data_IF_876397008149
#
_entry.id   IF_876397008149
#
_cell.length_a   1.000
_cell.length_b   1.000
_cell.length_c   1.000
_cell.angle_alpha   90.00
_cell.angle_beta   90.00
_cell.angle_gamma   90.00
#
_symmetry.space_group_name_H-M   'P 1'
#
loop_
_entity.id
_entity.type
_entity.pdbx_description
1 polymer ?
#
# COMPACT_ATOMS: atom_id res chain seq x y z
N UNK A 1 -11.11 -1.20 11.40
CA UNK A 1 -10.98 -0.91 12.71
C UNK A 1 -10.31 0.32 12.95
N UNK A 2 -10.95 1.17 13.47
CA UNK A 2 -10.13 2.71 13.46
C UNK A 2 -9.04 2.68 14.50
N UNK A 3 -7.50 2.97 14.39
CA UNK A 3 -6.43 2.80 15.27
C UNK A 3 -6.72 3.70 16.31
N UNK A 4 -7.06 3.45 17.93
CA UNK A 4 -6.96 4.75 18.76
C UNK A 4 -5.57 5.15 19.23
N UNK A 5 -5.77 6.99 19.04
CA UNK A 5 -4.24 7.40 18.93
C UNK A 5 -3.16 6.96 20.33
N UNK A 6 -2.11 6.42 20.44
CA UNK A 6 -1.13 6.35 20.95
C UNK A 6 -0.10 7.24 21.21
N UNK A 7 -0.22 7.76 22.34
CA UNK A 7 0.77 9.17 22.15
C UNK A 7 2.72 9.28 22.36
N UNK A 8 3.23 7.90 22.57
CA UNK A 8 4.26 7.79 22.20
C UNK A 8 4.53 7.91 20.76
N UNK A 9 3.95 7.83 19.87
CA UNK A 9 3.60 7.56 18.07
C UNK A 9 4.40 8.45 17.75
N UNK A 10 4.12 10.01 18.30
CA UNK A 10 4.76 10.91 17.45
C UNK A 10 6.47 11.03 17.72
N UNK A 11 6.49 10.96 19.41
CA UNK A 11 8.04 11.54 19.59
C UNK A 11 9.13 9.98 19.08
N UNK A 12 8.26 8.65 19.00
CA UNK A 12 9.19 7.59 18.26
C UNK A 12 9.16 8.17 16.89
N UNK A 13 8.52 8.81 16.23
CA UNK A 13 8.78 9.51 14.84
C UNK A 13 9.77 10.29 14.13
N UNK A 14 9.92 11.22 15.64
CA UNK A 14 10.98 12.19 15.73
C UNK A 14 12.06 11.93 15.74
N UNK A 15 12.07 10.86 17.14
CA UNK A 15 13.68 9.96 17.10
C UNK A 15 14.03 9.30 16.23
N UNK A 16 13.07 8.73 15.49
CA UNK A 16 13.85 7.50 14.65
C UNK A 16 13.36 7.95 12.77
N UNK A 17 14.57 9.26 12.35
CA UNK A 17 14.30 9.89 11.29
C UNK A 17 14.85 8.68 10.56
N UNK A 18 15.56 8.12 10.42
CA UNK A 18 16.73 6.90 9.69
C UNK A 18 15.95 6.02 9.17
N UNK A 19 14.32 5.51 9.98
CA UNK A 19 13.85 4.63 9.10
C UNK A 19 12.30 5.45 8.34
N UNK A 20 12.70 6.48 8.10
CA UNK A 20 11.48 7.49 7.32
C UNK A 20 12.37 8.07 5.65
N UNK A 21 11.69 7.75 5.09
CA UNK A 21 12.04 8.46 3.63
C UNK A 21 11.41 10.23 3.58
N UNK A 22 12.92 10.96 3.51
CA UNK A 22 12.07 12.07 3.14
C UNK A 22 11.58 12.75 1.70
N UNK A 23 10.59 13.34 1.01
CA UNK A 23 10.27 13.56 0.33
C UNK A 23 10.72 14.03 -0.99
N UNK A 24 11.74 14.70 -0.70
CA UNK A 24 13.10 15.45 -1.54
C UNK A 24 13.85 14.18 -2.44
N UNK A 25 14.17 13.43 -1.05
CA UNK A 25 14.59 11.92 -1.71
C UNK A 25 14.41 11.39 -2.39
N UNK A 26 12.91 10.82 -2.42
CA UNK A 26 11.91 9.75 -3.55
C UNK A 26 12.19 9.77 -4.76
N UNK A 27 12.75 11.48 -5.44
CA UNK A 27 13.26 11.16 -7.03
C UNK A 27 14.35 10.59 -7.13
N UNK A 28 15.25 10.71 -5.78
CA UNK A 28 16.76 10.72 -5.92
C UNK A 28 17.41 8.31 -5.88
N UNK A 29 15.95 7.93 -5.43
CA UNK A 29 15.81 6.95 -5.41
C UNK A 29 16.40 5.90 -7.26
N UNK A 30 17.11 5.03 -6.95
CA UNK A 30 18.01 4.41 -7.98
C UNK A 30 17.18 3.03 -8.33
N UNK A 31 17.22 2.05 -6.93
CA UNK A 31 16.45 1.11 -6.83
C UNK A 31 15.08 1.16 -7.41
N UNK A 32 14.66 -0.18 -7.69
CA UNK A 32 13.52 -0.31 -8.02
C UNK A 32 11.99 -0.46 -6.99
N UNK A 33 11.06 0.60 -7.04
CA UNK A 33 10.30 0.77 -5.70
C UNK A 33 9.64 -0.07 -5.56
N UNK A 34 8.82 -0.87 -4.92
CA UNK A 34 7.87 -1.40 -3.94
C UNK A 34 7.08 -1.02 -3.12
N UNK A 35 5.71 -0.60 -3.32
CA UNK A 35 5.22 1.06 -2.67
C UNK A 35 3.63 0.12 -2.11
N UNK A 36 3.93 0.59 -0.85
CA UNK A 36 2.54 -0.14 0.16
C UNK A 36 1.75 1.13 0.32
N UNK A 37 0.97 1.36 -0.23
CA UNK A 37 -0.40 2.75 0.49
C UNK A 37 -1.19 2.14 1.38
N UNK A 38 -1.02 2.89 2.48
CA UNK A 38 -1.90 2.99 3.54
C UNK A 38 -1.65 1.36 4.46
N UNK A 39 -0.37 1.83 4.75
CA UNK A 39 0.94 0.89 5.29
C UNK A 39 0.04 0.16 6.86
N UNK A 40 -1.03 0.80 7.42
CA UNK A 40 -1.60 0.68 8.41
C UNK A 40 -0.46 0.52 9.80
N UNK A 41 -0.22 -0.65 10.32
CA UNK A 41 0.80 -0.83 11.60
C UNK A 41 2.01 -1.77 10.95
N UNK A 42 1.90 -1.76 9.23
CA UNK A 42 3.12 -2.23 8.97
C UNK A 42 3.68 -3.77 9.08
N UNK A 43 2.80 -4.28 9.21
CA UNK A 43 2.49 -6.10 8.98
C UNK A 43 3.77 -6.35 7.66
N UNK A 44 2.49 -6.29 6.95
CA UNK A 44 2.75 -6.24 5.44
C UNK A 44 4.08 -5.66 4.91
N UNK A 45 4.29 -4.45 4.98
CA UNK A 45 5.32 -4.01 4.58
C UNK A 45 7.25 -4.79 5.30
N UNK A 46 6.76 -4.81 6.29
CA UNK A 46 7.61 -5.61 7.87
C UNK A 46 8.27 -7.16 6.71
N UNK A 47 7.10 -8.09 6.47
CA UNK A 47 7.21 -9.56 6.25
C UNK A 47 7.64 -9.33 4.74
N UNK A 48 7.17 -8.16 3.66
CA UNK A 48 7.70 -8.03 2.43
C UNK A 48 9.01 -7.80 2.16
N UNK A 49 9.69 -7.12 3.08
CA UNK A 49 11.18 -6.61 3.54
C UNK A 49 11.93 -7.59 4.03
N UNK A 50 11.56 -8.37 4.71
CA UNK A 50 12.17 -9.43 5.41
C UNK A 50 12.26 -11.23 4.22
N UNK A 51 11.01 -10.99 3.51
CA UNK A 51 11.15 -12.19 2.80
C UNK A 51 12.01 -11.93 1.31
N UNK A 52 12.09 -10.62 1.23
CA UNK A 52 12.83 -10.44 -0.29
C UNK A 52 14.18 -9.10 0.42
N UNK A 53 14.86 -9.36 0.60
CA UNK A 53 15.57 -8.45 0.98
C UNK A 53 16.21 -7.80 0.32
N UNK A 54 16.73 -8.44 -1.33
CA UNK A 54 17.23 -7.53 -2.49
C UNK A 54 16.38 -6.53 -2.53
N UNK A 55 14.71 -6.45 -2.73
CA UNK A 55 13.77 -5.75 -3.34
C UNK A 55 13.47 -4.19 -1.80
N UNK A 56 13.84 -2.89 -2.49
CA UNK A 56 13.32 -1.97 -1.59
C UNK A 56 12.01 -1.53 -1.79
N UNK A 57 11.23 -1.30 -0.47
CA UNK A 57 9.97 -1.59 -0.07
C UNK A 57 9.86 0.68 0.30
N UNK A 58 8.91 0.64 0.04
CA UNK A 58 8.30 1.94 0.66
C UNK A 58 6.89 2.10 1.47
N UNK A 59 6.64 2.45 2.20
CA UNK A 59 4.98 2.20 2.94
C UNK A 59 4.95 3.42 3.20
N UNK A 60 3.22 4.11 2.99
CA UNK A 60 3.05 5.46 2.85
C UNK A 60 2.03 5.47 4.09
N UNK A 61 1.89 5.66 4.90
CA UNK A 61 0.81 6.40 5.96
C UNK A 61 0.48 7.51 6.71
N UNK A 62 -0.98 8.13 6.55
CA UNK A 62 -1.12 9.21 7.18
C UNK A 62 -1.44 9.07 8.74
N UNK A 63 -1.78 8.13 9.15
CA UNK A 63 -2.25 8.09 10.75
C UNK A 63 -1.11 7.95 11.76
N UNK A 64 -0.84 8.91 12.30
CA UNK A 64 0.38 9.03 13.20
C UNK A 64 0.39 7.92 13.88
N UNK A 65 -0.42 7.05 14.79
CA UNK A 65 -0.11 5.98 15.72
C UNK A 65 0.15 4.70 14.58
N UNK A 66 -0.57 4.44 13.35
CA UNK A 66 -0.13 3.57 12.65
C UNK A 66 1.28 3.89 12.23
N UNK A 67 1.66 5.06 11.47
CA UNK A 67 3.58 5.14 10.97
C UNK A 67 4.08 4.93 12.18
N UNK A 68 3.55 5.43 13.51
CA UNK A 68 3.93 5.06 14.39
C UNK A 68 4.79 3.58 15.11
N UNK A 69 3.90 2.67 14.74
CA UNK A 69 3.94 1.11 14.52
C UNK A 69 5.09 0.96 13.36
N UNK A 70 4.51 1.53 12.20
CA UNK A 70 5.52 0.78 10.73
C UNK A 70 7.08 0.93 11.59
N UNK A 71 7.25 2.51 11.91
CA UNK A 71 9.03 2.66 11.91
C UNK A 71 9.42 1.65 13.18
N UNK A 72 8.30 1.73 14.74
CA UNK A 72 8.77 0.78 15.54
C UNK A 72 9.16 -0.21 15.13
N UNK A 73 8.25 -1.21 14.02
CA UNK A 73 8.90 -2.61 13.57
C UNK A 73 9.92 -2.73 13.02
N UNK A 74 10.66 -1.60 11.64
CA UNK A 74 11.40 -1.34 11.22
C UNK A 74 12.98 -1.40 11.55
N UNK A 75 13.06 -0.37 12.61
CA UNK A 75 13.55 -0.24 14.10
C UNK A 75 14.22 -1.45 14.77
N UNK A 76 13.03 -2.25 15.73
CA UNK A 76 13.24 -3.05 16.34
C UNK A 76 13.84 -4.48 15.51
N UNK A 77 13.52 -4.72 14.15
CA UNK A 77 13.93 -5.59 13.61
C UNK A 77 15.08 -5.55 12.33
N UNK A 78 15.34 -4.51 12.36
CA UNK A 78 16.88 -3.88 12.05
C UNK A 78 16.62 -3.95 10.43
N UNK A 79 15.20 -3.74 10.22
CA UNK A 79 14.77 -4.00 8.60
C UNK A 79 15.74 -2.25 7.51
N UNK A 80 16.88 -2.83 6.79
CA UNK A 80 17.33 -2.09 5.82
C UNK A 80 17.13 -1.80 4.31
N UNK A 81 15.95 -2.85 4.12
CA UNK A 81 15.29 -2.51 2.90
C UNK A 81 14.28 -1.94 2.64
N UNK A 82 13.43 -1.59 3.80
CA UNK A 82 12.30 -0.74 3.44
C UNK A 82 12.22 0.60 4.59
N UNK A 83 11.48 1.49 4.26
CA UNK A 83 11.64 2.89 4.54
C UNK A 83 9.85 3.09 4.94
N UNK A 84 9.42 4.39 5.83
CA UNK A 84 8.09 5.31 5.77
C UNK A 84 8.30 6.26 5.57
N UNK A 85 7.34 6.42 4.66
CA UNK A 85 6.70 8.43 4.36
C UNK A 85 5.72 8.53 5.30
N UNK A 86 5.20 9.09 6.25
CA UNK A 86 4.69 9.45 7.03
C UNK A 86 3.68 10.69 6.31
N UNK A 87 2.61 10.36 5.65
CA UNK A 87 1.79 11.74 5.19
C UNK A 87 0.89 11.14 4.27
N UNK A 88 0.25 11.90 3.72
CA UNK A 88 -1.33 11.49 2.74
C UNK A 88 -0.92 11.12 1.36
N UNK A 89 -1.30 10.09 1.03
CA UNK A 89 -0.85 9.26 -0.29
C UNK A 89 -0.58 10.38 -1.45
N UNK A 90 -1.76 11.09 -1.19
CA UNK A 90 -3.12 12.07 -2.44
C UNK A 90 -1.76 13.37 -3.07
N UNK A 91 -0.79 13.53 -1.93
CA UNK A 91 0.46 14.97 -2.00
C UNK A 91 1.41 13.78 -2.22
N UNK A 92 1.56 12.91 -1.69
CA UNK A 92 3.42 12.06 -1.86
C UNK A 92 3.72 11.91 -3.18
N UNK A 93 2.18 11.01 -3.82
CA UNK A 93 2.62 10.51 -5.23
C UNK A 93 3.29 11.48 -6.38
N UNK A 94 2.84 12.50 -6.37
CA UNK A 94 3.65 13.50 -7.25
C UNK A 94 5.42 13.75 -6.85
N UNK A 95 5.43 13.18 -5.55
CA UNK A 95 7.17 12.87 -5.39
C UNK A 95 7.54 11.91 -5.81
N UNK A 96 7.52 11.09 -6.62
CA UNK A 96 7.65 9.72 -6.98
C UNK A 96 8.35 10.11 -8.46
N UNK A 97 9.20 9.68 -9.09
CA UNK A 97 9.97 9.61 -10.70
C UNK A 97 8.87 8.78 -11.52
N UNK A 98 8.30 9.52 -12.49
CA UNK A 98 7.99 8.57 -13.74
C UNK A 98 8.81 7.34 -13.80
N UNK A 99 7.61 6.04 -14.08
CA UNK A 99 8.39 4.61 -14.22
C UNK A 99 9.49 4.52 -13.14
N UNK A 100 9.10 4.73 -11.50
CA UNK A 100 9.93 4.07 -10.98
C UNK A 100 9.69 3.08 -9.94
N UNK A 101 8.26 2.81 -10.01
CA UNK A 101 7.65 2.07 -8.74
C UNK A 101 7.39 0.90 -9.87
N UNK A 102 7.77 -0.66 -9.48
CA UNK A 102 7.40 -1.78 -9.95
C UNK A 102 6.15 -2.07 -9.75
N UNK A 103 5.65 -2.49 -8.02
CA UNK A 103 4.71 -2.76 -7.62
C UNK A 103 4.11 -2.08 -6.92
N UNK A 104 2.39 -1.81 -6.80
CA UNK A 104 1.85 -0.91 -6.14
C UNK A 104 1.33 -2.37 -5.34
N UNK A 105 0.79 -1.78 -3.98
CA UNK A 105 0.13 -2.54 -3.23
C UNK A 105 -1.26 -1.84 -2.32
N UNK A 106 -2.50 -2.41 -2.67
CA UNK A 106 -3.24 -1.89 -1.98
C UNK A 106 -3.81 -2.93 -1.08
N UNK A 107 -3.46 -2.75 0.26
CA UNK A 107 -3.92 -3.80 0.97
C UNK A 107 -5.16 -3.07 2.19
N UNK A 108 -6.43 -3.74 2.06
CA UNK A 108 -7.91 -3.31 2.89
C UNK A 108 -8.04 -2.24 2.98
N UNK A 109 -8.06 -1.03 2.35
CA UNK A 109 -7.69 0.34 2.27
C UNK A 109 -9.75 0.54 2.46
N UNK A 110 -9.60 2.05 3.44
CA UNK A 110 -10.87 2.38 3.71
C UNK A 110 -12.05 2.35 2.44
N UNK A 111 -13.02 1.80 2.37
CA UNK A 111 -14.16 1.51 1.76
C UNK A 111 -14.92 2.71 0.86
N UNK A 112 -14.95 3.72 2.26
CA UNK A 112 -15.79 5.20 1.49
C UNK A 112 -16.62 4.68 1.06
N UNK A 113 -18.23 4.11 2.05
CA UNK A 113 -19.20 3.18 1.52
C UNK A 113 -20.59 4.89 0.92
N UNK A 114 -20.05 6.25 1.17
CA UNK A 114 -21.27 6.83 0.79
C UNK A 114 -20.89 7.47 -0.51
N UNK A 115 -21.40 7.78 -1.68
CA UNK A 115 -20.86 8.13 -3.11
C UNK A 115 -20.08 9.19 -3.08
N UNK A 116 -20.22 10.66 -1.95
CA UNK A 116 -19.46 11.60 -2.12
C UNK A 116 -18.36 11.48 -1.98
N UNK A 117 -17.68 10.70 -1.32
CA UNK A 117 -16.30 10.16 -0.24
C UNK A 117 -15.57 8.84 -1.60
N UNK A 118 -16.41 8.40 -3.10
CA UNK A 118 -15.65 7.92 -3.68
C UNK A 118 -14.53 7.87 -4.32
N UNK A 119 -14.57 9.15 -4.47
CA UNK A 119 -13.04 9.96 -5.24
C UNK A 119 -12.07 9.92 -3.84
N UNK A 120 -12.16 9.49 -2.42
CA UNK A 120 -11.22 9.25 -1.59
C UNK A 120 -10.46 7.77 -2.04
N UNK A 121 -11.12 6.66 -1.97
CA UNK A 121 -11.00 5.41 -2.55
C UNK A 121 -9.50 5.08 -3.33
N UNK A 122 -8.69 4.52 -2.78
CA UNK A 122 -6.93 4.12 -3.53
C UNK A 122 -7.49 3.69 -5.13
N UNK A 123 -8.40 3.28 -5.48
CA UNK A 123 -8.92 2.94 -6.82
C UNK A 123 -9.67 3.95 -7.19
N UNK A 124 -9.98 5.05 -7.12
CA UNK A 124 -10.59 6.37 -7.86
C UNK A 124 -9.76 6.75 -8.88
N UNK A 125 -9.97 7.06 -10.11
CA UNK A 125 -9.26 7.82 -11.32
C UNK A 125 -8.13 8.93 -10.92
N UNK A 126 -8.35 9.45 -10.07
CA UNK A 126 -7.33 10.44 -9.67
C UNK A 126 -5.97 9.86 -8.89
N UNK A 127 -6.32 8.75 -8.14
CA UNK A 127 -5.21 7.84 -7.85
C UNK A 127 -4.69 6.94 -9.11
N UNK A 128 -5.28 6.38 -9.52
CA UNK A 128 -5.13 5.73 -10.58
C UNK A 128 -4.43 6.33 -11.98
N UNK A 129 -4.67 7.49 -12.20
CA UNK A 129 -3.82 8.60 -12.74
C UNK A 129 -2.36 8.86 -12.29
N UNK A 130 -2.19 8.96 -11.29
CA UNK A 130 -1.37 9.11 -9.99
C UNK A 130 -0.26 7.65 -10.86
N UNK A 131 -1.20 6.53 -10.40
CA UNK A 131 0.10 5.72 -10.58
C UNK A 131 0.25 5.17 -11.97
N UNK A 132 -0.67 5.34 -12.66
CA UNK A 132 -0.63 5.37 -14.20
C UNK A 132 1.09 6.16 -14.88
N UNK A 133 1.15 7.31 -13.84
CA UNK A 133 2.45 8.08 -13.99
C UNK A 133 3.75 7.32 -13.66
N UNK A 134 3.62 6.83 -12.17
CA UNK A 134 4.59 6.28 -11.43
C UNK A 134 5.22 5.15 -11.33
N UNK A 135 4.55 4.31 -11.86
CA UNK A 135 4.29 2.98 -12.36
C UNK A 135 5.60 2.53 -13.68
N UNK A 136 6.27 1.52 -13.39
CA UNK A 136 6.87 0.93 -14.63
C UNK A 136 5.81 0.55 -15.91
N UNK A 137 6.47 0.05 -17.19
CA UNK A 137 5.26 -0.16 -18.45
C UNK A 137 5.38 -1.44 -17.65
N UNK A 138 5.78 -2.18 -17.25
CA UNK A 138 5.97 -3.52 -16.77
C UNK A 138 5.47 -3.87 -15.67
N UNK A 139 4.93 -2.56 -15.10
CA UNK A 139 4.47 -2.67 -13.13
C UNK A 139 3.32 -3.07 -13.00
N UNK A 140 2.98 -3.75 -11.71
CA UNK A 140 1.63 -3.99 -10.93
C UNK A 140 0.90 -3.74 -9.95
N UNK A 141 0.20 -3.55 -10.07
CA UNK A 141 -0.70 -3.30 -9.00
C UNK A 141 -1.64 -3.95 -8.40
N UNK A 142 -1.23 -4.58 -7.02
CA UNK A 142 -2.12 -5.68 -6.59
C UNK A 142 -3.20 -5.05 -5.43
N UNK A 143 -4.30 -5.34 -5.32
CA UNK A 143 -5.38 -4.88 -5.22
C UNK A 143 -6.12 -5.82 -4.05
N UNK A 144 -6.30 -6.04 -2.80
CA UNK A 144 -6.85 -6.95 -1.58
C UNK A 144 -7.92 -6.06 -1.01
N UNK A 145 -8.89 -6.95 -0.52
CA UNK A 145 -10.09 -6.07 0.05
C UNK A 145 -11.15 -7.21 0.48
N UNK A 146 -11.76 -7.61 1.90
CA UNK A 146 -12.43 -7.84 2.12
C UNK A 146 -13.89 -7.07 1.66
N UNK A 147 -14.41 -6.19 1.23
CA UNK A 147 -15.27 -5.49 1.38
C UNK A 147 -15.63 -5.62 -0.50
N UNK A 148 -16.87 -6.44 -0.83
CA UNK A 148 -17.22 -6.87 -1.92
C UNK A 148 -17.61 -5.73 -2.75
N UNK A 149 -18.27 -4.93 -2.49
CA UNK A 149 -18.85 -3.48 -2.57
C UNK A 149 -17.89 -2.46 -3.18
N UNK A 150 -16.80 -2.45 -2.31
CA UNK A 150 -15.31 -1.64 -2.86
C UNK A 150 -14.46 -2.23 -4.08
N UNK A 151 -15.16 -3.86 -3.96
CA UNK A 151 -14.05 -4.62 -5.45
C UNK A 151 -15.04 -4.66 -6.43
N UNK A 152 -15.89 -4.66 -6.21
CA UNK A 152 -17.18 -4.53 -7.91
C UNK A 152 -17.33 -2.88 -7.93
N UNK A 153 -17.40 -2.00 -7.60
CA UNK A 153 -17.35 -0.49 -7.40
C UNK A 153 -15.81 -0.35 -8.32
N UNK A 154 -14.68 -0.96 -7.96
CA UNK A 154 -13.08 -0.94 -8.28
C UNK A 154 -13.34 -1.30 -9.47
N UNK A 155 -13.83 -2.19 -10.16
CA UNK A 155 -13.75 -2.98 -11.41
C UNK A 155 -14.47 -2.41 -12.24
N UNK A 156 -15.03 -1.69 -12.01
CA UNK A 156 -16.09 -0.63 -12.84
C UNK A 156 -15.45 1.07 -13.30
N UNK A 157 -14.69 1.00 -12.52
CA UNK A 157 -13.48 2.44 -12.79
C UNK A 157 -12.79 2.00 -13.01
N UNK A 158 -11.84 0.75 -12.59
CA UNK A 158 -10.45 0.28 -13.65
C UNK A 158 -10.73 -0.28 -15.24
N UNK A 159 -12.01 -0.73 -15.58
CA UNK A 159 -12.55 -0.91 -17.26
C UNK A 159 -12.32 0.22 -17.91
N UNK A 160 -12.75 1.17 -17.20
CA UNK A 160 -12.66 2.98 -17.72
C UNK A 160 -11.33 3.56 -18.02
N UNK A 161 -10.15 3.05 -17.24
CA UNK A 161 -9.22 3.73 -17.31
C UNK A 161 -7.78 2.90 -17.81
N UNK A 162 -6.77 3.44 -17.92
CA UNK A 162 -5.43 3.59 -18.56
C UNK A 162 -5.03 2.16 -17.87
N UNK A 163 -5.61 1.20 -16.81
CA UNK A 163 -5.30 0.31 -16.38
C UNK A 163 -6.44 -1.10 -16.93
N UNK A 164 -5.82 -2.67 -17.33
CA UNK A 164 -6.50 -4.11 -17.21
C UNK A 164 -6.38 -4.36 -16.01
N UNK A 165 -7.23 -5.62 -16.00
CA UNK A 165 -7.14 -6.42 -14.62
C UNK A 165 -6.48 -7.76 -15.56
N UNK A 166 -5.49 -8.23 -14.79
CA UNK A 166 -4.89 -9.55 -15.71
C UNK A 166 -4.73 -10.76 -14.52
N UNK A 167 -5.15 -10.40 -13.42
CA UNK A 167 -5.77 -11.46 -13.01
C UNK A 167 -6.94 -10.92 -11.58
N UNK A 168 -7.87 -11.86 -11.47
CA UNK A 168 -9.06 -11.62 -10.66
C UNK A 168 -9.57 -12.55 -9.68
N UNK A 169 -9.40 -12.41 -8.37
CA UNK A 169 -9.76 -13.94 -7.46
C UNK A 169 -10.72 -13.29 -6.76
N UNK A 170 -12.05 -14.01 -6.87
CA UNK A 170 -13.17 -13.35 -5.33
C UNK A 170 -12.84 -14.15 -4.26
N UNK A 171 -12.08 -14.75 -4.38
CA UNK A 171 -11.55 -15.35 -2.73
C UNK A 171 -10.36 -16.30 -2.96
N UNK A 172 -9.43 -15.39 -2.68
CA UNK A 172 -8.07 -15.17 -2.56
C UNK A 172 -7.28 -16.24 -1.77
N UNK A 173 -6.83 -17.59 -1.89
CA UNK A 173 -6.02 -18.30 -1.08
C UNK A 173 -4.93 -17.99 -0.68
N UNK A 174 -4.16 -16.64 -0.51
CA UNK A 174 -2.86 -15.93 -0.04
C UNK A 174 -1.55 -17.02 -0.49
N UNK A 175 -1.95 -18.02 -1.40
CA UNK A 175 -0.66 -18.70 -2.07
C UNK A 175 0.28 -18.07 -3.11
N UNK A 176 0.26 -16.92 -3.22
CA UNK A 176 1.24 -16.21 -4.17
C UNK A 176 2.56 -16.09 -3.43
N UNK A 177 3.13 -16.54 -4.23
CA UNK A 177 5.01 -16.37 -3.56
C UNK A 177 5.18 -14.62 -3.41
N UNK A 178 4.97 -13.57 -4.46
CA UNK A 178 5.16 -12.65 -3.80
C UNK A 178 4.08 -11.80 -3.21
N UNK A 179 3.94 -12.21 -2.19
CA UNK A 179 3.09 -11.64 -1.31
C UNK A 179 3.15 -12.13 0.31
N UNK A 180 2.45 -10.80 1.11
CA UNK A 180 2.53 -11.48 2.74
C UNK A 180 1.09 -11.25 3.08
N UNK A 181 0.40 -11.81 4.18
CA UNK A 181 -0.80 -11.37 4.74
C UNK A 181 -0.76 -10.41 5.41
N UNK A 182 -1.58 -9.78 4.93
CA UNK A 182 -1.81 -8.92 6.07
C UNK A 182 -2.38 -9.21 7.92
N UNK A 183 -2.43 -8.12 9.20
CA UNK A 183 -3.15 -8.53 10.25
C UNK A 183 -4.36 -8.64 9.79
N UNK A 184 -4.87 -7.41 8.85
CA UNK A 184 -6.86 -8.28 8.62
C UNK A 184 -6.89 -9.08 7.58
N UNK A 185 -5.95 -9.51 6.98
CA UNK A 185 -6.00 -10.38 6.00
C UNK A 185 -6.29 -11.57 6.95
N UNK A 186 -5.06 -12.07 7.90
CA UNK A 186 -5.25 -13.10 8.78
C UNK A 186 -6.33 -12.52 9.73
N UNK A 187 -6.80 -11.90 10.27
CA UNK A 187 -7.85 -11.76 11.18
C UNK A 187 -9.45 -12.21 10.67
N UNK A 188 -9.53 -11.83 9.08
CA UNK A 188 -11.04 -12.20 8.12
C UNK A 188 -10.78 -13.51 7.39
N UNK A 189 -9.53 -13.79 7.52
CA UNK A 189 -9.55 -15.25 7.00
C UNK A 189 -10.31 -16.43 8.23
N UNK A 190 -9.48 -16.36 9.55
CA UNK A 190 -10.03 -16.58 10.60
C UNK A 190 -11.61 -16.63 11.26
N UNK A 191 -12.13 -15.40 10.09
CA UNK A 191 -13.63 -15.60 10.29
C UNK A 191 -14.44 -15.88 9.26
N UNK A 192 -13.54 -16.50 8.40
CA UNK A 192 -14.09 -17.15 7.10
C UNK A 192 -14.54 -16.11 5.84
N UNK A 193 -14.26 -15.06 6.16
CA UNK A 193 -14.39 -13.64 5.28
C UNK A 193 -13.51 -14.20 3.88
N UNK A 194 -14.25 -14.29 3.10
CA UNK A 194 -13.60 -14.32 1.57
C UNK A 194 -12.19 -12.83 1.43
N UNK A 195 -11.88 -12.89 0.92
CA UNK A 195 -10.33 -11.96 0.55
C UNK A 195 -10.58 -11.66 -0.91
N UNK A 196 -11.02 -10.48 -1.30
CA UNK A 196 -11.05 -10.75 -3.17
C UNK A 196 -9.61 -9.81 -3.41
N UNK A 197 -9.38 -10.24 -4.76
CA UNK A 197 -7.64 -9.80 -4.62
C UNK A 197 -7.93 -9.39 -6.19
N UNK A 198 -7.23 -8.49 -7.05
CA UNK A 198 -7.31 -8.21 -8.61
C UNK A 198 -5.57 -7.70 -8.69
N UNK A 199 -5.20 -7.98 -10.00
CA UNK A 199 -3.99 -7.71 -9.98
C UNK A 199 -4.19 -6.46 -11.67
N UNK A 200 -3.68 -5.64 -11.13
CA UNK A 200 -3.95 -4.69 -12.91
C UNK A 200 -2.92 -4.23 -13.33
N UNK A 201 -2.12 -4.33 -14.64
CA UNK A 201 -1.44 -3.66 -15.64
C UNK A 201 -1.48 -2.57 -16.51
N UNK A 202 -0.88 -2.08 -16.84
CA UNK A 202 -1.15 -0.94 -17.73
C UNK A 202 -1.76 -1.39 -18.99
N UNK A 203 -2.70 -0.51 -19.98
CA UNK A 203 -3.20 -1.23 -21.64
C UNK A 203 -2.36 -1.07 -22.90
#
# INVERSE_FOLDING_TARGET
>A
MRTKYKAWSKPFLEEHVEVQLPLEEVKNIKQDIYLEIGSGKGQFLLDMAKKFPELYFIGIEKNVTCAGFVAKKLVEEEVNNAKLIYSDAAFVLDSFKEKSVSVIFLNFSDPWPKKRHHKRRLTADSFLDKYFSILKDDGKIIFKTDNVDLFNDSKEVIETSKFKITSLDEDYDGKDNFDAQTEYEIAFRNEGVAIHRMVLQKK
#
